data_IF_368471222034
#
_entry.id   IF_368471222034
#
_cell.length_a   1.000
_cell.length_b   1.000
_cell.length_c   1.000
_cell.angle_alpha   90.00
_cell.angle_beta   90.00
_cell.angle_gamma   90.00
#
_symmetry.space_group_name_H-M   'P 1'
#
loop_
_entity.id
_entity.type
_entity.pdbx_description
1 polymer ?
#
# COMPACT_ATOMS: atom_id res chain seq x y z
N UNK A 1 -28.87 9.04 15.70
CA UNK A 1 -29.31 8.94 14.28
C UNK A 1 -30.94 9.50 14.33
N UNK A 2 -31.45 10.83 13.52
CA UNK A 2 -32.45 10.99 12.58
C UNK A 2 -33.26 9.74 12.11
N UNK A 3 -34.47 9.45 12.94
CA UNK A 3 -35.27 8.13 12.47
C UNK A 3 -35.80 8.66 11.03
N UNK A 4 -35.28 8.14 9.82
CA UNK A 4 -35.83 8.89 8.67
C UNK A 4 -36.83 7.40 8.67
N UNK A 5 -38.44 8.27 8.42
CA UNK A 5 -39.46 7.05 8.27
C UNK A 5 -39.29 6.43 7.25
N UNK A 6 -39.69 5.21 7.42
CA UNK A 6 -39.29 4.00 6.55
C UNK A 6 -40.63 4.19 5.43
N UNK A 7 -40.07 4.57 4.10
CA UNK A 7 -40.80 5.01 3.04
C UNK A 7 -41.06 3.82 2.62
N UNK A 8 -42.74 3.47 2.65
CA UNK A 8 -42.99 1.96 1.81
C UNK A 8 -42.93 2.30 0.65
N UNK A 9 -42.26 1.70 -0.27
CA UNK A 9 -41.97 2.55 -1.65
C UNK A 9 -42.40 1.23 -3.03
N UNK A 10 -43.33 0.75 -2.17
CA UNK A 10 -44.00 -0.63 -2.71
C UNK A 10 -45.29 -1.26 -2.65
N UNK A 11 -46.20 -1.95 -2.61
CA UNK A 11 -46.89 -2.88 -2.48
C UNK A 11 -46.52 -4.14 -2.81
N UNK A 12 -46.83 -5.39 -1.87
CA UNK A 12 -46.74 -6.66 -2.57
C UNK A 12 -46.71 -6.94 -4.39
N UNK A 13 -45.97 -6.86 -5.10
CA UNK A 13 -45.93 -7.48 -5.99
C UNK A 13 -44.57 -6.24 -7.29
N UNK A 14 -44.71 -5.34 -6.78
CA UNK A 14 -44.54 -4.10 -7.02
C UNK A 14 -42.77 -4.54 -7.75
N UNK A 15 -42.36 -4.02 -8.60
CA UNK A 15 -40.42 -4.48 -8.64
C UNK A 15 -40.29 -2.87 -9.50
N UNK A 16 -39.38 -2.13 -9.04
CA UNK A 16 -39.04 -0.94 -9.29
C UNK A 16 -37.51 -0.89 -9.66
N UNK A 17 -36.77 -0.07 -10.44
CA UNK A 17 -35.33 -0.40 -11.06
C UNK A 17 -35.03 1.58 -10.43
N UNK A 18 -33.80 1.47 -10.98
CA UNK A 18 -32.98 2.41 -10.59
C UNK A 18 -33.55 4.22 -11.61
N UNK A 19 -33.82 3.68 -12.53
CA UNK A 19 -34.84 4.81 -14.00
C UNK A 19 -36.39 5.45 -13.09
N UNK A 20 -36.64 4.68 -12.11
CA UNK A 20 -38.12 4.75 -12.11
C UNK A 20 -38.44 5.38 -10.79
N UNK A 21 -37.24 5.94 -9.81
CA UNK A 21 -37.08 6.54 -8.40
C UNK A 21 -36.04 7.86 -8.71
N UNK A 22 -36.35 8.91 -8.04
CA UNK A 22 -36.14 9.99 -7.98
C UNK A 22 -35.78 10.29 -6.33
N UNK A 23 -34.07 10.59 -6.03
CA UNK A 23 -34.43 11.58 -4.62
C UNK A 23 -34.84 12.54 -4.45
N UNK A 24 -35.91 12.78 -3.25
CA UNK A 24 -36.55 13.97 -2.79
C UNK A 24 -34.91 14.64 -2.06
N UNK A 25 -34.82 16.09 -2.73
CA UNK A 25 -34.18 16.66 -2.07
C UNK A 25 -34.77 17.31 -0.30
N UNK A 26 -33.84 17.45 0.53
CA UNK A 26 -34.29 17.63 1.88
C UNK A 26 -33.09 18.79 2.24
N UNK A 27 -33.59 19.34 3.53
CA UNK A 27 -33.00 20.35 4.13
C UNK A 27 -31.75 20.09 4.49
N UNK A 28 -30.33 20.39 4.60
CA UNK A 28 -29.01 19.87 4.99
C UNK A 28 -28.59 21.06 5.23
N UNK A 29 -28.15 21.17 6.71
CA UNK A 29 -27.15 22.15 7.12
C UNK A 29 -25.53 22.01 6.80
N UNK A 30 -25.12 20.91 5.69
CA UNK A 30 -23.85 20.82 5.27
C UNK A 30 -23.71 21.94 4.50
N UNK A 31 -21.80 22.70 4.84
CA UNK A 31 -21.48 23.94 4.54
C UNK A 31 -21.02 23.55 2.38
N UNK A 32 -20.45 22.89 2.43
CA UNK A 32 -20.31 22.43 1.55
C UNK A 32 -19.50 20.81 1.28
N UNK A 33 -19.04 20.13 0.58
CA UNK A 33 -18.90 18.99 -0.03
C UNK A 33 -17.24 18.55 1.00
N UNK A 34 -16.77 19.85 0.94
CA UNK A 34 -15.06 19.67 1.78
C UNK A 34 -14.97 19.81 3.06
N UNK A 35 -16.42 19.52 3.74
CA UNK A 35 -16.34 19.55 5.23
C UNK A 35 -16.33 18.26 5.60
N UNK A 36 -15.75 17.63 6.36
CA UNK A 36 -15.38 16.69 6.89
C UNK A 36 -16.88 16.24 7.81
N UNK A 37 -18.06 16.54 7.57
CA UNK A 37 -19.13 16.06 7.79
C UNK A 37 -19.81 15.67 7.19
N UNK A 38 -19.28 14.87 5.88
CA UNK A 38 -19.66 13.98 5.05
C UNK A 38 -18.92 12.43 5.34
N UNK A 39 -19.40 12.13 5.91
CA UNK A 39 -18.52 10.37 5.90
C UNK A 39 -19.22 9.11 4.99
N UNK A 40 -18.81 8.57 4.19
CA UNK A 40 -19.22 8.05 2.88
C UNK A 40 -18.48 6.57 3.41
N UNK A 41 -18.14 6.17 4.54
CA UNK A 41 -16.93 4.86 4.73
C UNK A 41 -18.38 4.03 4.97
N UNK A 42 -18.30 2.74 4.72
CA UNK A 42 -19.06 1.35 4.75
C UNK A 42 -18.61 0.09 5.17
N UNK A 43 -19.22 -0.98 5.92
CA UNK A 43 -18.98 -2.21 5.82
C UNK A 43 -19.67 -2.99 5.13
N UNK A 44 -18.64 -4.10 4.46
CA UNK A 44 -19.82 -4.80 3.33
C UNK A 44 -20.09 -5.89 4.18
N UNK A 45 -19.59 -6.63 5.54
CA UNK A 45 -20.01 -7.54 6.19
C UNK A 45 -19.76 -7.32 7.82
N UNK A 46 -20.43 -8.16 9.12
CA UNK A 46 -20.04 -8.00 9.88
C UNK A 46 -18.68 -8.62 9.80
N UNK A 47 -17.98 -7.73 10.81
CA UNK A 47 -16.68 -8.65 11.03
C UNK A 47 -15.82 -8.23 10.03
N UNK A 48 -16.19 -7.71 8.85
CA UNK A 48 -15.34 -7.11 7.40
C UNK A 48 -15.30 -5.25 8.23
N UNK A 49 -13.83 -5.31 7.50
CA UNK A 49 -12.84 -4.30 7.92
C UNK A 49 -13.56 -2.55 7.05
N UNK A 50 -13.52 -1.24 7.64
CA UNK A 50 -14.17 -0.53 7.10
C UNK A 50 -14.02 -0.11 5.73
N UNK A 51 -14.42 0.15 4.63
CA UNK A 51 -14.13 0.42 3.41
C UNK A 51 -14.42 2.31 3.56
N UNK A 52 -13.74 2.78 3.21
CA UNK A 52 -13.39 4.36 3.42
C UNK A 52 -14.50 5.13 1.84
N UNK A 53 -14.78 4.37 1.18
CA UNK A 53 -15.64 4.66 0.13
C UNK A 53 -15.85 2.92 -0.48
N UNK A 54 -17.66 3.52 -0.66
CA UNK A 54 -18.49 2.36 -0.96
C UNK A 54 -18.54 1.53 -2.31
N UNK A 55 -17.47 1.80 -2.88
CA UNK A 55 -16.82 1.01 -4.30
C UNK A 55 -16.30 -0.56 -3.96
N UNK A 56 -16.52 -1.56 -4.47
CA UNK A 56 -16.29 -2.43 -4.86
C UNK A 56 -15.96 -3.19 -6.47
N UNK A 57 -14.69 -3.72 -6.17
CA UNK A 57 -15.06 -3.85 -7.85
C UNK A 57 -15.31 -5.32 -8.40
N UNK A 58 -16.30 -5.56 -9.19
CA UNK A 58 -16.46 -6.97 -9.75
C UNK A 58 -15.33 -7.68 -10.06
N UNK A 59 -15.81 -9.50 -9.36
CA UNK A 59 -14.78 -10.02 -9.05
C UNK A 59 -14.79 -11.12 -10.77
N UNK A 60 -14.62 -10.53 -11.81
CA UNK A 60 -14.61 -10.97 -13.28
C UNK A 60 -13.16 -10.34 -13.86
N UNK A 61 -12.36 -11.69 -14.59
CA UNK A 61 -11.43 -11.78 -15.38
C UNK A 61 -11.54 -10.41 -16.02
N UNK A 62 -12.05 -10.02 -16.98
CA UNK A 62 -12.07 -8.49 -17.47
C UNK A 62 -11.82 -7.42 -16.84
N UNK A 63 -11.87 -7.09 -15.31
CA UNK A 63 -12.42 -6.30 -14.83
C UNK A 63 -11.24 -5.90 -13.20
N UNK A 64 -11.05 -6.73 -12.71
CA UNK A 64 -9.95 -7.44 -11.44
C UNK A 64 -9.28 -8.64 -11.98
N UNK A 65 -8.09 -7.92 -12.25
CA UNK A 65 -6.66 -8.71 -11.74
C UNK A 65 -5.91 -7.61 -11.08
N UNK A 66 -4.77 -7.92 -10.28
CA UNK A 66 -3.84 -6.96 -9.45
C UNK A 66 -3.40 -5.98 -9.63
N UNK A 67 -3.74 -5.80 -10.39
CA UNK A 67 -3.70 -3.68 -10.81
C UNK A 67 -5.07 -3.07 -10.62
N UNK A 68 -5.97 -3.64 -10.70
CA UNK A 68 -7.18 -3.09 -9.96
C UNK A 68 -7.51 -3.08 -8.97
N UNK A 69 -7.35 -4.84 -8.08
CA UNK A 69 -7.33 -4.75 -6.83
C UNK A 69 -6.61 -3.71 -5.93
N UNK A 70 -4.96 -3.70 -6.38
CA UNK A 70 -4.13 -2.75 -5.92
C UNK A 70 -5.11 -1.17 -5.93
N UNK A 71 -5.15 -0.72 -7.32
CA UNK A 71 -5.63 0.71 -7.36
C UNK A 71 -6.98 0.41 -5.96
N UNK A 72 -8.17 -0.39 -6.14
CA UNK A 72 -9.38 -0.14 -5.40
C UNK A 72 -8.73 0.02 -4.13
N UNK A 73 -7.67 -0.79 -3.67
CA UNK A 73 -7.66 -0.39 -2.33
C UNK A 73 -7.12 0.77 -1.73
N UNK A 74 -5.64 1.26 -2.70
CA UNK A 74 -5.12 2.90 -2.74
C UNK A 74 -6.33 3.22 -2.67
N UNK A 75 -7.48 3.62 -3.43
CA UNK A 75 -8.63 4.77 -3.11
C UNK A 75 -8.94 4.37 -2.15
N UNK A 76 -9.35 3.49 -1.38
CA UNK A 76 -10.18 2.97 -0.11
C UNK A 76 -11.25 2.47 -0.44
N UNK A 77 -11.54 1.92 -1.45
CA UNK A 77 -12.46 0.83 -1.84
C UNK A 77 -12.02 -0.95 -1.98
N UNK A 78 -12.59 -2.29 -2.11
CA UNK A 78 -11.90 -3.19 -2.59
C UNK A 78 -12.08 -4.05 -3.90
N UNK A 79 -11.44 -4.40 -3.78
CA UNK A 79 -11.11 -5.06 -5.39
C UNK A 79 -11.44 -6.41 -4.92
N UNK A 80 -12.72 -7.47 -5.44
CA UNK A 80 -12.45 -9.22 -5.64
C UNK A 80 -11.64 -9.70 -6.87
N UNK A 81 -10.61 -10.69 -6.10
CA UNK A 81 -9.91 -11.18 -7.42
C UNK A 81 -10.94 -12.26 -8.35
N UNK A 82 -10.86 -12.45 -9.19
CA UNK A 82 -11.83 -13.63 -9.97
C UNK A 82 -11.58 -14.33 -9.80
N UNK A 83 -12.41 -15.59 -9.91
CA UNK A 83 -12.19 -16.89 -9.85
C UNK A 83 -11.82 -18.07 -11.06
N UNK A 84 -11.63 -17.18 -12.16
CA UNK A 84 -11.18 -17.62 -13.17
C UNK A 84 -9.81 -18.33 -13.11
N UNK A 85 -8.66 -18.59 -12.28
CA UNK A 85 -7.79 -18.90 -11.99
C UNK A 85 -7.44 -20.20 -11.47
N UNK A 86 -6.33 -20.91 -11.04
CA UNK A 86 -6.17 -22.14 -9.91
C UNK A 86 -6.08 -21.58 -8.90
N UNK A 87 -6.01 -22.23 -7.82
CA UNK A 87 -6.10 -21.56 -6.46
C UNK A 87 -4.47 -20.64 -6.35
N UNK A 88 -3.39 -21.63 -6.79
CA UNK A 88 -1.96 -21.24 -6.64
C UNK A 88 -1.77 -20.09 -7.28
N UNK A 89 -2.29 -19.55 -8.51
CA UNK A 89 -2.12 -17.93 -9.42
C UNK A 89 -3.54 -17.02 -8.72
N UNK A 90 -4.47 -17.46 -8.08
CA UNK A 90 -5.14 -16.68 -7.54
C UNK A 90 -4.58 -16.37 -6.06
N UNK A 91 -4.30 -17.26 -5.29
CA UNK A 91 -3.32 -17.29 -4.23
C UNK A 91 -2.10 -15.58 -4.26
N UNK A 92 -1.57 -16.16 -5.27
CA UNK A 92 -0.01 -15.37 -5.80
C UNK A 92 -0.68 -13.90 -6.20
N UNK A 93 -1.70 -13.46 -6.78
CA UNK A 93 -2.29 -12.52 -6.97
C UNK A 93 -2.83 -11.28 -5.86
N UNK A 94 -3.25 -12.23 -4.80
CA UNK A 94 -3.88 -12.09 -3.35
C UNK A 94 -2.32 -11.74 -2.52
N UNK A 95 -0.87 -12.42 -2.32
CA UNK A 95 -0.16 -12.30 -1.67
C UNK A 95 0.63 -10.63 -2.56
N UNK A 96 0.76 -10.56 -4.20
CA UNK A 96 1.35 -9.54 -5.12
C UNK A 96 0.26 -8.31 -4.12
N UNK A 97 -0.55 -8.56 -3.98
CA UNK A 97 -1.83 -6.73 -3.70
C UNK A 97 -1.28 -6.86 -2.33
N UNK A 98 -1.44 -7.50 -0.92
CA UNK A 98 -0.76 -7.62 -0.18
C UNK A 98 0.57 -7.24 0.31
N UNK A 99 1.59 -7.50 -0.38
CA UNK A 99 2.51 -7.11 -0.32
C UNK A 99 3.05 -5.91 -0.69
N UNK A 100 2.52 -4.99 -1.70
CA UNK A 100 2.19 -3.73 -1.97
C UNK A 100 1.67 -3.17 -0.86
N UNK A 101 0.74 -3.44 -0.10
CA UNK A 101 0.39 -2.53 1.08
C UNK A 101 1.27 -2.60 2.51
N UNK A 102 2.14 -3.07 3.05
CA UNK A 102 2.47 -3.18 3.72
C UNK A 102 3.48 -2.49 4.11
N UNK A 103 3.07 -1.30 5.04
CA UNK A 103 4.41 -0.55 6.03
C UNK A 103 5.40 -0.71 6.28
N UNK A 104 5.07 -1.85 7.33
CA UNK A 104 6.21 -3.28 7.53
C UNK A 104 7.20 -4.14 6.71
N UNK A 105 7.66 -4.29 5.79
CA UNK A 105 8.24 -5.31 4.67
C UNK A 105 8.86 -6.12 6.38
N UNK A 106 8.33 -7.84 6.22
CA UNK A 106 9.01 -8.75 7.18
C UNK A 106 10.06 -9.50 6.49
N UNK A 107 9.72 -9.72 5.21
CA UNK A 107 11.05 -10.20 4.21
C UNK A 107 11.28 -9.34 3.38
N UNK A 108 12.76 -8.53 3.70
CA UNK A 108 12.93 -7.67 2.56
C UNK A 108 13.94 -8.26 1.49
N UNK A 109 14.35 -7.56 0.63
CA UNK A 109 15.47 -8.31 -0.44
C UNK A 109 16.88 -8.16 -0.12
N UNK A 110 17.15 -9.15 0.12
CA UNK A 110 18.73 -9.37 1.01
C UNK A 110 19.69 -10.07 -0.17
N UNK A 111 20.70 -9.77 -0.21
CA UNK A 111 21.82 -9.86 -1.03
C UNK A 111 23.19 -10.11 0.28
N UNK A 112 24.26 -10.93 0.04
CA UNK A 112 25.24 -10.79 0.49
C UNK A 112 26.15 -9.89 -0.09
N UNK A 113 27.31 -9.45 0.82
CA UNK A 113 28.68 -8.43 0.26
C UNK A 113 29.34 -8.89 -1.30
N UNK A 114 29.33 -10.08 -1.17
CA UNK A 114 30.03 -11.00 -2.22
C UNK A 114 28.90 -11.10 -3.52
N UNK A 115 27.91 -10.50 -3.61
CA UNK A 115 27.09 -10.14 -4.88
C UNK A 115 26.93 -9.09 -6.10
N UNK A 116 27.21 -9.70 -6.72
CA UNK A 116 27.14 -8.78 -8.11
C UNK A 116 25.93 -7.99 -8.10
N UNK A 117 26.14 -6.64 -8.72
CA UNK A 117 25.03 -5.71 -9.51
C UNK A 117 24.17 -6.50 -9.81
N UNK A 118 24.52 -7.36 -10.98
CA UNK A 118 23.54 -8.13 -11.54
C UNK A 118 22.69 -8.95 -10.59
N UNK A 119 23.17 -9.45 -9.41
CA UNK A 119 22.21 -10.88 -8.86
C UNK A 119 21.30 -9.70 -7.77
N UNK A 120 21.64 -8.47 -7.79
CA UNK A 120 20.90 -7.70 -6.89
C UNK A 120 20.10 -7.04 -8.19
N UNK A 121 20.21 -6.45 -9.15
CA UNK A 121 19.19 -6.44 -10.44
C UNK A 121 17.75 -7.44 -10.48
N UNK A 122 18.50 -8.79 -10.46
CA UNK A 122 17.64 -9.75 -11.04
C UNK A 122 16.78 -10.05 -9.92
N UNK A 123 17.18 -10.09 -8.44
CA UNK A 123 15.93 -10.24 -7.29
C UNK A 123 14.98 -8.81 -7.16
N UNK A 124 15.37 -7.83 -7.53
CA UNK A 124 14.66 -6.55 -7.62
C UNK A 124 13.61 -6.56 -8.89
N UNK A 125 13.64 -7.17 -9.98
CA UNK A 125 12.90 -7.51 -11.30
C UNK A 125 12.03 -8.51 -10.51
N UNK A 126 12.53 -9.65 -9.70
CA UNK A 126 11.65 -10.63 -9.27
C UNK A 126 10.48 -9.97 -8.49
N UNK A 127 10.96 -9.27 -7.47
CA UNK A 127 10.40 -9.01 -6.09
C UNK A 127 9.78 -7.68 -6.50
N UNK A 128 9.97 -6.94 -7.46
CA UNK A 128 9.51 -5.04 -7.71
C UNK A 128 9.40 -4.21 -6.88
N UNK A 129 11.06 -4.62 -6.36
CA UNK A 129 11.44 -3.32 -5.52
C UNK A 129 12.39 -2.69 -6.07
N UNK A 130 12.79 -0.99 -5.15
CA UNK A 130 13.53 -0.65 -5.45
C UNK A 130 14.93 -0.34 -5.03
N UNK A 131 15.31 -1.37 -3.87
CA UNK A 131 16.39 -1.52 -2.72
C UNK A 131 16.69 -3.23 -2.59
N UNK A 132 17.58 -2.77 -1.92
CA UNK A 132 18.50 -4.27 -1.54
C UNK A 132 19.30 -4.14 -0.05
N UNK A 133 18.93 -5.21 0.92
CA UNK A 133 19.51 -5.23 1.90
C UNK A 133 21.00 -5.95 1.84
N UNK A 134 21.96 -5.16 2.78
CA UNK A 134 23.08 -6.03 1.98
C UNK A 134 24.19 -6.86 3.26
N UNK A 135 24.07 -7.95 3.75
CA UNK A 135 24.70 -8.87 5.05
C UNK A 135 25.86 -9.06 4.55
N UNK A 136 26.64 -9.09 6.03
CA UNK A 136 27.68 -9.96 6.01
C UNK A 136 27.31 -11.63 6.15
N UNK A 137 28.45 -12.44 5.38
CA UNK A 137 28.14 -13.96 5.52
C UNK A 137 27.35 -14.38 3.75
N UNK A 138 27.68 -15.84 4.32
CA UNK A 138 27.10 -16.80 3.23
C UNK A 138 25.30 -16.70 3.81
N UNK A 139 25.44 -16.77 4.77
CA UNK A 139 23.68 -16.34 5.67
C UNK A 139 23.67 -15.92 6.43
N UNK A 140 21.62 -14.98 7.03
CA UNK A 140 21.96 -14.17 7.19
C UNK A 140 21.57 -14.22 8.83
N UNK A 141 22.63 -13.83 9.53
CA UNK A 141 23.07 -13.58 11.15
C UNK A 141 22.33 -12.52 11.74
N UNK A 142 21.64 -11.45 11.02
CA UNK A 142 20.75 -10.79 11.88
C UNK A 142 22.31 -9.54 11.67
N UNK A 143 23.43 -9.48 10.46
CA UNK A 143 24.19 -8.15 10.50
C UNK A 143 23.90 -7.37 9.15
N UNK A 144 23.24 -6.37 9.45
CA UNK A 144 23.14 -5.90 8.17
C UNK A 144 24.43 -4.90 8.10
N UNK A 145 24.89 -5.06 6.68
CA UNK A 145 25.70 -3.98 6.53
C UNK A 145 25.58 -2.98 5.95
N UNK A 146 24.44 -2.50 5.09
CA UNK A 146 23.74 -1.35 4.68
C UNK A 146 22.90 -1.69 3.66
N UNK A 147 22.48 -0.57 2.83
CA UNK A 147 21.31 -0.66 1.78
C UNK A 147 22.18 -0.43 0.31
N UNK A 148 21.81 -0.89 -0.75
CA UNK A 148 21.73 -0.31 -2.10
C UNK A 148 20.45 -0.02 -2.54
N UNK A 149 20.06 1.10 -3.56
CA UNK A 149 19.29 0.98 -4.36
C UNK A 149 19.46 1.72 -5.64
N UNK A 150 18.29 1.68 -6.40
CA UNK A 150 18.18 2.22 -7.81
C UNK A 150 19.36 3.46 -8.47
N UNK A 151 19.29 3.72 -7.55
CA UNK A 151 20.69 5.28 -7.43
C UNK A 151 21.98 4.55 -7.99
N UNK A 152 22.37 3.97 -6.66
CA UNK A 152 23.77 3.26 -6.43
C UNK A 152 23.86 2.38 -7.40
N UNK A 153 23.31 1.30 -7.68
CA UNK A 153 23.56 0.66 -9.29
C UNK A 153 24.28 1.55 -10.50
N UNK A 154 23.94 2.53 -10.68
CA UNK A 154 24.05 3.19 -11.70
C UNK A 154 25.78 3.80 -11.47
N UNK A 155 25.92 4.26 -10.76
CA UNK A 155 27.29 3.62 -10.39
C UNK A 155 28.28 2.92 -10.32
N UNK A 156 28.26 2.02 -11.10
CA UNK A 156 29.02 0.82 -11.65
C UNK A 156 28.17 -0.22 -12.39
N UNK A 157 29.47 -0.88 -13.49
CA UNK A 157 28.86 -1.84 -14.14
C UNK A 157 28.26 -3.41 -13.33
N UNK A 158 27.64 -3.88 -14.10
CA UNK A 158 27.07 -5.43 -13.59
C UNK A 158 27.78 -6.26 -13.06
N UNK A 159 29.07 -6.74 -13.24
CA UNK A 159 30.31 -7.76 -12.51
C UNK A 159 30.69 -6.46 -11.25
N UNK A 160 29.95 -5.30 -11.08
CA UNK A 160 30.72 -4.90 -9.48
C UNK A 160 30.24 -5.38 -8.53
N UNK A 161 30.82 -5.71 -7.56
CA UNK A 161 30.29 -6.05 -5.99
C UNK A 161 29.66 -4.93 -5.21
N UNK A 162 28.23 -5.07 -4.87
CA UNK A 162 27.76 -4.32 -4.31
C UNK A 162 28.31 -3.87 -2.99
N UNK A 163 29.60 -4.08 -2.49
CA UNK A 163 30.07 -3.92 -1.17
C UNK A 163 30.64 -2.20 -1.28
N UNK A 164 31.13 -2.41 -2.79
CA UNK A 164 31.76 -0.98 -3.10
C UNK A 164 31.12 -0.16 -3.30
N UNK A 165 29.50 -0.19 -3.96
CA UNK A 165 28.69 0.48 -3.98
C UNK A 165 26.93 1.14 -2.79
N UNK A 166 27.04 0.21 -2.17
CA UNK A 166 26.73 0.11 -1.30
C UNK A 166 26.84 1.17 -0.42
N UNK A 167 25.67 1.94 0.41
CA UNK A 167 25.38 2.72 1.44
C UNK A 167 25.93 2.25 2.72
N UNK A 168 26.92 2.13 3.57
CA UNK A 168 27.46 1.70 4.69
C UNK A 168 26.38 1.63 6.25
N UNK A 169 25.96 0.62 6.88
CA UNK A 169 25.97 1.52 8.46
C UNK A 169 27.35 1.88 9.11
N UNK A 170 28.08 1.59 9.27
CA UNK A 170 28.87 1.69 9.45
C UNK A 170 30.12 2.78 8.79
N UNK A 171 29.89 4.33 9.15
CA UNK A 171 30.35 5.38 8.03
C UNK A 171 31.17 5.32 8.00
N UNK A 172 32.24 4.69 6.47
CA UNK A 172 33.32 5.03 5.65
C UNK A 172 33.47 5.87 4.97
N UNK A 173 33.07 7.39 5.37
CA UNK A 173 33.32 9.17 4.45
C UNK A 173 31.91 9.06 3.83
N UNK A 174 31.20 8.31 3.07
CA UNK A 174 30.21 8.73 1.87
C UNK A 174 29.08 8.85 2.65
N UNK A 175 27.87 8.29 3.22
CA UNK A 175 27.09 8.92 3.93
C UNK A 175 26.31 7.42 5.45
N UNK A 176 25.99 7.77 6.58
CA UNK A 176 25.48 7.12 7.52
C UNK A 176 24.28 6.72 7.03
N UNK A 177 23.79 5.31 7.27
CA UNK A 177 22.35 4.92 7.55
C UNK A 177 21.37 5.40 8.44
N UNK A 178 20.87 6.15 8.16
CA UNK A 178 19.41 6.22 9.35
C UNK A 178 19.17 4.60 10.09
N UNK A 179 19.29 4.44 11.29
CA UNK A 179 18.53 2.91 11.69
C UNK A 179 17.33 3.53 13.05
N UNK A 180 16.83 3.20 13.14
CA UNK A 180 15.84 2.67 14.63
C UNK A 180 16.26 1.88 15.53
N UNK A 181 15.86 1.63 16.53
CA UNK A 181 15.87 0.35 17.47
C UNK A 181 14.60 -0.48 17.18
N UNK A 182 14.78 -1.41 17.55
CA UNK A 182 14.29 -2.37 17.11
C UNK A 182 12.51 -2.18 18.67
N UNK A 183 11.51 -2.63 17.99
CA UNK A 183 10.43 -1.93 18.88
C UNK A 183 9.98 -0.45 18.96
N UNK A 184 10.42 0.27 17.54
CA UNK A 184 10.14 1.63 17.10
C UNK A 184 8.80 1.41 16.41
N UNK A 185 7.68 2.32 17.47
CA UNK A 185 6.30 2.57 16.52
C UNK A 185 6.59 3.29 15.27
N UNK A 186 4.97 2.94 14.44
CA UNK A 186 5.38 3.21 13.48
C UNK A 186 5.43 4.90 13.16
N UNK A 187 4.97 5.81 14.08
CA UNK A 187 4.73 7.14 14.07
C UNK A 187 6.09 7.56 14.65
N UNK A 188 6.71 7.30 15.56
CA UNK A 188 8.44 7.19 16.43
C UNK A 188 8.95 6.88 14.79
N UNK A 189 8.85 6.15 14.20
CA UNK A 189 9.81 5.99 13.21
C UNK A 189 9.27 6.69 11.97
N UNK A 190 8.33 7.56 11.74
CA UNK A 190 8.19 8.36 10.38
C UNK A 190 8.66 10.06 10.71
N UNK A 191 8.71 10.36 12.49
CA UNK A 191 9.45 11.32 13.19
C UNK A 191 10.89 11.35 12.48
N UNK A 192 11.87 9.93 13.00
CA UNK A 192 13.19 9.99 12.96
C UNK A 192 13.40 10.06 11.83
N UNK A 193 12.56 9.21 10.63
CA UNK A 193 12.82 10.04 9.08
C UNK A 193 12.06 11.30 8.71
N UNK A 194 11.43 11.85 9.23
CA UNK A 194 11.30 13.41 8.79
C UNK A 194 12.40 14.20 9.93
N UNK A 195 13.14 13.70 10.78
CA UNK A 195 13.70 14.86 11.65
C UNK A 195 15.38 14.72 11.02
N UNK A 196 15.49 13.54 10.25
CA UNK A 196 17.29 13.23 9.90
C UNK A 196 17.39 13.54 7.87
N UNK A 197 15.43 13.40 7.83
CA UNK A 197 16.20 13.76 6.06
C UNK A 197 16.11 14.79 5.69
N UNK A 198 16.93 15.12 5.61
CA UNK A 198 17.30 16.89 5.37
C UNK A 198 16.57 17.17 3.77
N UNK A 199 15.87 18.55 3.96
CA UNK A 199 15.44 19.23 3.29
C UNK A 199 14.39 19.06 2.33
N UNK A 200 12.71 18.55 2.67
CA UNK A 200 11.27 19.20 1.96
C UNK A 200 10.19 19.17 2.69
N UNK A 201 9.98 20.54 2.74
CA UNK A 201 8.41 20.48 3.60
C UNK A 201 7.63 20.91 2.28
N UNK A 202 6.31 19.80 2.61
CA UNK A 202 5.59 20.13 1.65
C UNK A 202 4.88 21.15 1.62
N UNK A 203 4.52 22.63 1.13
CA UNK A 203 3.91 23.66 1.36
C UNK A 203 2.91 23.29 0.91
N UNK A 204 1.62 22.70 1.21
CA UNK A 204 0.22 22.19 1.12
C UNK A 204 -0.40 22.43 2.27
N UNK A 205 -1.42 22.63 2.71
CA UNK A 205 -2.03 22.93 4.00
C UNK A 205 -3.02 21.97 3.42
N UNK A 206 -3.39 20.68 4.11
CA UNK A 206 -4.17 19.84 3.52
C UNK A 206 -3.74 18.54 2.94
N UNK A 207 -2.18 18.06 3.11
CA UNK A 207 -1.70 16.66 2.50
C UNK A 207 -1.45 16.05 4.11
N UNK A 208 -2.29 14.77 4.10
CA UNK A 208 -2.23 14.00 4.94
C UNK A 208 -0.60 13.65 4.83
N UNK A 209 -0.33 12.83 5.91
CA UNK A 209 1.31 11.99 6.33
C UNK A 209 1.99 11.16 5.77
N UNK A 210 2.43 11.26 4.77
CA UNK A 210 3.28 10.50 3.89
C UNK A 210 4.03 10.94 2.81
N UNK A 211 5.52 10.74 2.24
CA UNK A 211 6.30 11.22 1.44
C UNK A 211 7.36 10.36 0.82
N UNK A 212 7.10 10.08 -0.30
CA UNK A 212 8.49 9.39 -1.28
C UNK A 212 8.49 9.90 -2.33
N UNK A 213 8.91 11.31 -2.75
CA UNK A 213 9.14 11.70 -4.26
C UNK A 213 10.54 11.91 -4.41
N UNK A 214 11.04 11.17 -5.41
CA UNK A 214 12.22 12.01 -6.32
C UNK A 214 12.30 11.52 -7.86
N UNK A 215 11.77 12.51 -8.63
CA UNK A 215 12.03 12.64 -9.89
C UNK A 215 10.07 12.58 -10.57
N UNK A 216 9.79 13.99 -10.86
CA UNK A 216 8.79 13.66 -11.87
C UNK A 216 7.72 12.94 -11.77
N UNK A 217 7.29 12.23 -11.56
CA UNK A 217 6.12 11.08 -10.92
C UNK A 217 6.18 11.47 -9.75
N UNK A 218 5.42 12.37 -9.03
CA UNK A 218 4.92 12.26 -7.83
C UNK A 218 3.50 11.50 -7.97
N UNK A 219 3.86 9.76 -7.53
CA UNK A 219 3.06 8.72 -6.89
C UNK A 219 2.99 9.27 -5.48
N UNK A 220 2.14 10.34 -5.21
CA UNK A 220 1.35 10.40 -3.82
C UNK A 220 0.97 9.16 -3.43
N UNK A 221 1.38 8.39 -2.97
CA UNK A 221 1.05 7.49 -1.94
C UNK A 221 0.10 8.48 -1.28
N UNK A 222 -0.94 8.88 -1.53
CA UNK A 222 -1.52 9.63 -0.36
C UNK A 222 -2.50 8.61 0.48
N UNK A 223 -1.79 8.43 1.63
CA UNK A 223 -2.58 7.79 2.52
C UNK A 223 -3.53 8.88 3.33
N UNK A 224 -4.79 8.36 2.05
CA UNK A 224 -5.85 9.26 2.40
C UNK A 224 -6.50 7.23 2.51
N UNK A 225 -6.91 6.79 3.42
CA UNK A 225 -8.10 5.64 3.35
C UNK A 225 -7.66 4.12 2.76
N UNK A 226 -6.45 4.41 3.46
CA UNK A 226 -5.93 2.80 3.36
C UNK A 226 -7.18 1.71 4.37
N UNK A 227 -7.83 0.71 3.53
CA UNK A 227 -8.81 -0.14 4.78
C UNK A 227 -7.42 -0.70 5.65
N UNK A 228 -6.93 -0.47 6.81
CA UNK A 228 -6.44 -1.30 7.68
C UNK A 228 -7.29 -2.68 7.74
N UNK A 229 -6.34 -3.56 8.00
CA UNK A 229 -7.10 -4.89 8.37
C UNK A 229 -7.71 -5.47 7.85
N UNK A 230 -7.74 -7.23 7.30
CA UNK A 230 -8.55 -7.81 6.75
C UNK A 230 -8.19 -9.05 7.09
N UNK A 231 -8.84 -10.34 7.44
CA UNK A 231 -8.38 -11.64 7.66
C UNK A 231 -9.41 -11.83 6.30
N UNK A 232 -8.54 -13.59 6.17
CA UNK A 232 -8.98 -14.33 5.08
C UNK A 232 -10.57 -15.07 5.46
N UNK A 233 -11.34 -14.93 4.96
CA UNK A 233 -12.72 -15.54 4.96
C UNK A 233 -12.52 -16.89 4.41
N UNK A 234 -12.33 -17.62 5.19
CA UNK A 234 -13.11 -18.83 4.14
C UNK A 234 -14.21 -19.67 4.22
N UNK A 235 -14.85 -19.42 3.31
CA UNK A 235 -16.22 -19.96 3.09
C UNK A 235 -16.28 -21.71 3.76
N UNK A 236 -16.55 -21.73 5.12
CA UNK A 236 -16.59 -23.26 5.38
C UNK A 236 -17.68 -24.32 4.51
N UNK A 237 -17.29 -24.47 3.88
CA UNK A 237 -18.61 -25.62 2.99
C UNK A 237 -19.30 -26.39 3.64
N UNK A 238 -20.79 -26.27 3.67
CA UNK A 238 -21.63 -27.52 3.58
C UNK A 238 -22.40 -27.45 2.53
#
# INVERSE_FOLDING_TARGET
>A
MKNFPKINFYNEGEALAFSDVYLKPSYSDIKSRYSNQIDTSTEVAKGAPKLNIPFISSGMDTVTGEKMAEVMSLNGGLGEIHRNNTPSQQAEMVRIVKEKMRTIETNPPMVSVKAKISDALNLLEKRNRGYVLVFKGDKFEGNICGIATNKDFNAGNNETLISKVMTSVTGNGIRKLITAKDGTSLTQAVKIMRDRWGGYRCARSGCGESFTCRRGRCRCYIFGYSTRSFGIYKRNDT
#
